data_IF_199952439085
#
_entry.id   IF_199952439085
#
_cell.length_a   1.000
_cell.length_b   1.000
_cell.length_c   1.000
_cell.angle_alpha   90.00
_cell.angle_beta   90.00
_cell.angle_gamma   90.00
#
_symmetry.space_group_name_H-M   'P 1'
#
loop_
_entity.id
_entity.type
_entity.pdbx_description
1 polymer ?
#
# COMPACT_ATOMS: atom_id res chain seq x y z
N UNK A 1 -0.73 -53.47 42.30
CA UNK A 1 0.36 -53.48 40.93
C UNK A 1 -0.20 -52.25 40.44
N UNK A 2 0.72 -50.81 40.76
CA UNK A 2 1.28 -50.51 39.47
C UNK A 2 1.42 -50.78 37.75
N UNK A 3 1.85 -50.35 37.28
CA UNK A 3 1.73 -48.77 36.72
C UNK A 3 1.01 -48.21 35.28
N UNK A 4 0.41 -47.49 35.13
CA UNK A 4 1.50 -46.49 34.27
C UNK A 4 0.95 -45.19 33.91
N UNK A 5 1.45 -44.19 34.62
CA UNK A 5 1.69 -42.45 34.22
C UNK A 5 1.37 -42.32 33.11
N UNK A 6 0.51 -41.55 32.25
CA UNK A 6 1.11 -41.23 30.90
C UNK A 6 1.79 -39.47 31.26
N UNK A 7 3.01 -39.25 31.67
CA UNK A 7 3.62 -38.51 31.11
C UNK A 7 3.95 -37.69 29.61
N UNK A 8 2.98 -36.91 29.23
CA UNK A 8 3.41 -35.59 28.22
C UNK A 8 4.15 -35.23 28.53
N UNK A 9 5.20 -35.43 27.69
CA UNK A 9 6.59 -34.78 27.69
C UNK A 9 6.14 -33.27 27.23
N UNK A 10 6.21 -32.51 27.91
CA UNK A 10 6.15 -31.06 27.59
C UNK A 10 7.93 -30.34 27.12
N UNK A 11 7.94 -30.83 25.92
CA UNK A 11 9.30 -30.57 25.35
C UNK A 11 9.03 -29.06 24.81
N UNK A 12 9.29 -28.16 25.25
CA UNK A 12 9.14 -26.80 24.47
C UNK A 12 10.62 -26.60 25.22
N UNK A 13 11.66 -26.35 24.21
CA UNK A 13 13.38 -26.19 24.36
C UNK A 13 13.46 -25.46 23.44
N UNK A 14 13.66 -23.94 23.40
CA UNK A 14 14.70 -22.93 23.17
C UNK A 14 15.33 -23.04 21.61
N UNK A 15 14.57 -22.34 20.75
CA UNK A 15 15.74 -21.67 19.56
C UNK A 15 16.30 -20.58 20.23
N UNK A 16 17.14 -20.71 20.52
CA UNK A 16 17.79 -19.38 20.61
C UNK A 16 18.40 -18.43 19.68
N UNK A 17 18.42 -17.17 19.47
CA UNK A 17 18.14 -16.60 18.43
C UNK A 17 19.63 -16.59 18.15
N UNK A 18 20.28 -16.37 16.78
CA UNK A 18 21.32 -15.69 16.75
C UNK A 18 21.10 -14.80 15.79
N UNK A 19 21.19 -13.44 16.61
CA UNK A 19 21.01 -12.27 16.57
C UNK A 19 22.55 -11.81 16.03
N UNK A 20 22.91 -11.95 14.97
CA UNK A 20 24.47 -11.79 14.25
C UNK A 20 23.75 -10.65 13.35
N UNK A 21 23.82 -9.19 14.26
CA UNK A 21 23.73 -7.61 13.60
C UNK A 21 24.70 -7.94 11.53
N UNK A 22 23.20 -8.59 10.92
CA UNK A 22 23.75 -8.65 9.59
C UNK A 22 23.38 -7.19 9.34
N UNK A 23 24.37 -6.00 9.11
CA UNK A 23 24.39 -4.65 8.74
C UNK A 23 24.39 -4.99 6.92
N UNK A 24 24.57 -6.53 7.23
CA UNK A 24 24.23 -6.66 5.60
C UNK A 24 23.51 -6.93 5.04
N UNK A 25 22.63 -5.94 4.99
CA UNK A 25 21.21 -6.08 3.67
C UNK A 25 21.42 -6.82 3.02
N UNK A 26 20.50 -8.13 2.12
CA UNK A 26 20.88 -8.44 1.90
C UNK A 26 20.60 -7.92 -0.01
N UNK A 27 21.75 -7.62 -0.28
CA UNK A 27 22.40 -6.88 -1.22
C UNK A 27 22.12 -7.82 -3.04
N UNK A 28 20.87 -7.11 -3.30
CA UNK A 28 20.91 -8.11 -4.81
C UNK A 28 22.43 -7.44 -5.51
N UNK A 29 22.92 -8.83 -6.19
CA UNK A 29 24.21 -8.10 -6.90
C UNK A 29 23.37 -7.65 -8.28
N UNK A 30 24.91 -6.77 -8.62
CA UNK A 30 24.23 -5.69 -9.69
C UNK A 30 23.80 -6.40 -10.67
N UNK A 31 23.94 -7.49 -11.35
CA UNK A 31 22.92 -7.73 -12.32
C UNK A 31 21.66 -7.92 -12.28
N UNK A 32 21.42 -8.28 -11.16
CA UNK A 32 19.64 -7.76 -10.81
C UNK A 32 19.73 -6.42 -10.58
N UNK A 33 19.16 -5.81 -11.87
CA UNK A 33 19.16 -4.49 -12.68
C UNK A 33 17.17 -4.14 -11.64
N UNK A 34 17.54 -4.32 -10.02
CA UNK A 34 16.74 -3.36 -9.42
C UNK A 34 15.52 -2.37 -9.38
N UNK A 35 17.04 -1.27 -9.81
CA UNK A 35 16.60 0.13 -10.21
C UNK A 35 15.83 0.09 -11.01
N UNK A 36 15.82 -0.59 -12.57
CA UNK A 36 15.05 -0.59 -13.55
C UNK A 36 13.37 -0.99 -12.73
N UNK A 37 13.24 -2.07 -12.11
CA UNK A 37 11.64 -2.21 -11.42
C UNK A 37 11.10 -1.26 -10.23
N UNK A 38 12.08 -0.52 -9.87
CA UNK A 38 11.98 0.62 -9.22
C UNK A 38 10.60 1.38 -9.14
N UNK A 39 9.24 1.70 -9.51
CA UNK A 39 8.55 3.23 -10.02
C UNK A 39 8.19 3.52 -8.70
N UNK A 40 8.70 5.28 -9.37
CA UNK A 40 8.00 5.96 -8.31
C UNK A 40 6.43 5.68 -7.68
N UNK A 41 6.52 6.56 -6.48
CA UNK A 41 5.20 6.71 -5.29
C UNK A 41 3.89 6.85 -6.80
N UNK A 42 3.83 7.53 -7.39
CA UNK A 42 2.91 8.65 -8.32
C UNK A 42 3.06 7.25 -9.41
N UNK A 43 3.89 6.47 -10.41
CA UNK A 43 3.63 5.22 -11.14
C UNK A 43 2.71 4.73 -10.40
N UNK A 44 3.59 3.86 -9.27
CA UNK A 44 2.67 2.50 -8.29
C UNK A 44 1.50 3.35 -8.08
N UNK A 45 0.79 4.00 -7.54
CA UNK A 45 -0.24 4.91 -7.46
C UNK A 45 -1.32 4.50 -8.52
N UNK A 46 -0.61 4.97 -9.59
CA UNK A 46 -1.30 4.85 -10.85
C UNK A 46 -2.02 3.77 -11.65
N UNK A 47 -1.01 2.89 -11.24
CA UNK A 47 -0.85 1.83 -12.01
C UNK A 47 -1.86 1.01 -10.81
N UNK A 48 -2.00 0.98 -10.05
CA UNK A 48 -2.87 -0.09 -8.48
C UNK A 48 -4.49 0.87 -9.26
N UNK A 49 -4.55 2.03 -9.25
CA UNK A 49 -5.59 2.61 -9.34
C UNK A 49 -6.50 2.18 -10.53
N UNK A 50 -6.10 1.89 -11.87
CA UNK A 50 -6.06 1.32 -12.85
C UNK A 50 -6.57 -0.06 -12.94
N UNK A 51 -5.62 -0.73 -12.07
CA UNK A 51 -5.49 -2.27 -11.93
C UNK A 51 -6.59 -2.39 -11.15
N UNK A 52 -7.06 -2.14 -9.99
CA UNK A 52 -8.19 -1.83 -9.14
C UNK A 52 -9.55 -1.59 -9.31
N UNK A 53 -9.64 -0.41 -10.69
CA UNK A 53 -10.77 -0.37 -11.15
C UNK A 53 -11.06 -1.20 -12.37
N UNK A 54 -10.54 -2.17 -12.68
CA UNK A 54 -10.68 -3.06 -13.89
C UNK A 54 -11.06 -4.47 -12.77
N UNK A 55 -10.32 -4.63 -11.81
CA UNK A 55 -10.53 -6.44 -11.04
C UNK A 55 -11.88 -5.66 -10.08
N UNK A 56 -12.65 -4.50 -9.74
CA UNK A 56 -13.21 -4.38 -8.75
C UNK A 56 -14.75 -4.07 -10.19
N UNK A 57 -14.61 -4.05 -10.90
CA UNK A 57 -15.73 -4.17 -11.92
C UNK A 57 -16.25 -5.74 -12.40
N UNK A 58 -15.48 -6.46 -11.41
CA UNK A 58 -16.46 -7.69 -11.21
C UNK A 58 -17.27 -8.27 -10.34
N UNK A 59 -17.16 -7.32 -8.81
CA UNK A 59 -18.31 -6.83 -7.92
C UNK A 59 -20.25 -6.31 -8.67
N UNK A 60 -21.37 -7.00 -8.03
CA UNK A 60 -22.57 -7.24 -8.44
C UNK A 60 -22.60 -5.82 -8.45
N UNK A 61 -23.01 -4.26 -9.12
CA UNK A 61 -23.68 -3.20 -8.71
C UNK A 61 -22.40 -2.44 -8.60
N UNK A 62 -21.30 -2.62 -9.25
CA UNK A 62 -19.59 -1.67 -9.06
C UNK A 62 -20.32 0.06 -9.67
N UNK A 63 -20.98 0.15 -10.32
CA UNK A 63 -21.57 1.17 -11.20
C UNK A 63 -21.60 2.04 -10.14
N UNK A 64 -22.67 2.00 -9.65
CA UNK A 64 -23.16 2.55 -7.82
C UNK A 64 -22.17 2.55 -6.71
N UNK A 65 -20.99 1.85 -6.71
CA UNK A 65 -20.20 1.33 -5.84
C UNK A 65 -19.11 3.27 -5.78
N UNK A 66 -19.40 3.69 -5.07
CA UNK A 66 -18.23 5.63 -4.42
C UNK A 66 -17.46 5.04 -4.12
N UNK A 67 -16.26 3.72 -3.97
CA UNK A 67 -15.28 3.48 -3.94
C UNK A 67 -14.74 3.25 -5.62
N UNK A 68 -15.37 2.35 -6.21
CA UNK A 68 -14.74 1.97 -8.11
C UNK A 68 -15.07 3.23 -8.76
N UNK A 69 -16.02 4.22 -8.05
CA UNK A 69 -15.94 5.42 -9.22
C UNK A 69 -14.44 6.35 -8.81
N UNK A 70 -14.15 6.49 -7.31
CA UNK A 70 -13.12 7.60 -7.23
C UNK A 70 -11.84 6.40 -7.42
N UNK A 71 -11.48 5.19 -7.72
CA UNK A 71 -10.22 4.42 -8.54
C UNK A 71 -10.64 4.27 -10.34
N UNK A 72 -11.63 4.66 -10.66
CA UNK A 72 -11.98 4.96 -11.80
C UNK A 72 -11.24 6.45 -12.33
N UNK A 73 -11.80 7.57 -10.93
CA UNK A 73 -11.56 8.42 -11.59
C UNK A 73 -10.13 8.91 -11.18
N UNK A 74 -9.41 8.70 -10.12
CA UNK A 74 -8.13 8.57 -9.47
C UNK A 74 -6.97 7.93 -10.86
N UNK A 75 -7.53 6.86 -11.63
CA UNK A 75 -6.96 6.24 -13.18
C UNK A 75 -6.39 6.57 -14.59
N UNK A 76 -8.00 7.91 -14.28
CA UNK A 76 -7.88 8.92 -15.37
C UNK A 76 -7.56 10.13 -15.21
N UNK A 77 -7.04 10.46 -13.91
CA UNK A 77 -6.16 11.43 -13.72
C UNK A 77 -4.79 11.36 -13.80
N UNK A 78 -4.11 10.28 -13.93
CA UNK A 78 -2.63 10.12 -13.89
C UNK A 78 -1.87 9.33 -15.02
N UNK A 79 -3.31 8.20 -15.67
CA UNK A 79 -3.18 7.62 -16.80
C UNK A 79 -2.01 8.03 -18.47
N UNK A 80 -2.08 9.23 -18.38
CA UNK A 80 -1.53 10.19 -19.53
C UNK A 80 0.27 10.25 -18.93
N UNK A 81 0.09 10.68 -17.51
CA UNK A 81 1.22 11.24 -16.82
C UNK A 81 2.31 10.33 -16.65
N UNK A 82 1.18 9.10 -16.44
CA UNK A 82 2.41 8.03 -16.30
C UNK A 82 2.86 7.36 -17.51
N UNK A 83 2.07 7.69 -18.48
CA UNK A 83 2.60 6.98 -19.85
C UNK A 83 1.71 5.43 -19.81
N UNK A 84 0.91 5.19 -18.66
CA UNK A 84 0.40 3.74 -18.43
C UNK A 84 -0.75 3.24 -19.22
N UNK A 85 -1.76 4.49 -19.67
CA UNK A 85 -2.72 4.32 -20.49
C UNK A 85 -2.92 3.37 -22.24
N UNK A 86 -1.56 3.24 -22.36
CA UNK A 86 -1.30 2.31 -23.52
C UNK A 86 -1.73 0.54 -22.76
N UNK A 87 -0.97 0.89 -21.57
CA UNK A 87 -1.38 -1.35 -20.51
C UNK A 87 -2.74 -1.31 -20.78
N UNK A 88 -3.53 -0.34 -20.02
CA UNK A 88 -4.53 0.20 -19.25
C UNK A 88 -6.36 0.07 -20.14
N UNK A 89 -6.21 1.23 -21.16
CA UNK A 89 -6.94 2.01 -21.19
C UNK A 89 -7.98 0.87 -22.37
N UNK A 90 -7.87 -0.18 -22.77
CA UNK A 90 -8.95 -0.68 -23.79
C UNK A 90 -9.58 -1.70 -22.52
N UNK A 91 -8.86 -1.99 -21.27
CA UNK A 91 -9.79 -2.52 -20.72
C UNK A 91 -10.53 -1.32 -19.20
N UNK A 92 -10.22 -0.60 -18.97
CA UNK A 92 -10.91 0.75 -18.23
C UNK A 92 -12.11 1.21 -19.24
N UNK A 93 -12.05 1.35 -20.10
CA UNK A 93 -12.61 1.66 -21.26
C UNK A 93 -14.18 0.96 -21.02
N UNK A 94 -13.55 -0.18 -21.40
CA UNK A 94 -14.28 -1.53 -21.50
C UNK A 94 -15.44 -2.17 -20.01
N UNK A 95 -15.23 -1.53 -18.65
CA UNK A 95 -15.40 -2.11 -17.59
C UNK A 95 -16.33 -0.87 -17.47
N UNK A 96 -15.84 0.72 -17.72
CA UNK A 96 -16.92 2.11 -17.60
C UNK A 96 -18.26 2.15 -18.81
N UNK A 97 -18.06 1.63 -19.92
CA UNK A 97 -18.63 1.56 -21.17
C UNK A 97 -20.55 1.03 -20.54
N UNK A 98 -20.57 -0.24 -19.64
CA UNK A 98 -21.60 -0.68 -19.44
C UNK A 98 -22.14 0.24 -18.04
N UNK A 99 -21.34 1.20 -17.30
CA UNK A 99 -22.22 2.43 -16.68
C UNK A 99 -22.62 3.64 -17.18
N UNK A 100 -22.31 3.64 -18.21
CA UNK A 100 -22.60 4.39 -19.08
C UNK A 100 -21.33 6.11 -19.10
N UNK A 101 -20.34 5.43 -18.71
CA UNK A 101 -18.98 6.32 -17.43
C UNK A 101 -18.30 6.88 -19.72
N UNK A 102 -17.70 7.76 -19.50
CA UNK A 102 -16.39 8.05 -20.85
C UNK A 102 -15.25 7.85 -20.09
N UNK A 103 -14.67 7.13 -19.93
CA UNK A 103 -13.46 6.58 -19.44
C UNK A 103 -12.57 7.24 -20.63
N UNK A 104 -12.61 8.78 -20.83
CA UNK A 104 -11.23 9.08 -21.50
C UNK A 104 -10.15 9.91 -20.17
N UNK A 105 -9.10 9.29 -20.39
CA UNK A 105 -8.06 10.00 -19.85
C UNK A 105 -7.86 11.80 -19.43
N UNK A 106 -7.95 12.18 -18.40
CA UNK A 106 -7.54 14.14 -18.17
C UNK A 106 -6.40 14.05 -18.95
N UNK A 107 -6.38 15.40 -20.06
CA UNK A 107 -5.54 15.95 -20.39
C UNK A 107 -4.29 16.95 -20.02
N UNK A 108 -4.72 17.32 -18.92
CA UNK A 108 -4.14 18.17 -18.24
C UNK A 108 -3.56 17.46 -16.83
N UNK A 109 -2.64 18.05 -16.44
CA UNK A 109 -1.84 17.48 -14.90
C UNK A 109 -2.88 18.04 -13.95
N UNK A 110 -3.14 16.77 -13.34
CA UNK A 110 -4.10 17.20 -11.89
C UNK A 110 -3.40 18.12 -11.16
N UNK A 111 -4.07 19.52 -11.05
CA UNK A 111 -3.38 20.13 -9.54
C UNK A 111 -3.07 19.39 -8.06
N UNK A 112 -2.05 19.57 -7.91
CA UNK A 112 -1.95 18.75 -6.40
C UNK A 112 -2.93 18.49 -5.71
N UNK A 113 -3.68 17.71 -5.26
CA UNK A 113 -4.78 18.03 -4.06
C UNK A 113 -3.75 18.16 -2.72
N UNK A 114 -4.20 19.37 -2.38
CA UNK A 114 -3.14 19.05 -0.93
C UNK A 114 -3.71 17.39 -0.14
N UNK A 115 -2.91 16.63 0.39
CA UNK A 115 -3.12 15.39 1.20
C UNK A 115 -2.81 16.02 2.89
N UNK A 116 -3.30 16.32 3.43
CA UNK A 116 -3.09 16.68 4.70
C UNK A 116 -2.62 15.43 5.23
N UNK A 117 -0.88 15.96 5.72
CA UNK A 117 -0.52 14.36 6.30
C UNK A 117 -0.82 14.44 7.82
N UNK A 118 -1.86 13.33 7.65
CA UNK A 118 -1.90 12.66 9.00
C UNK A 118 -0.56 11.79 9.74
N UNK A 119 0.38 12.46 10.27
CA UNK A 119 1.59 12.38 10.93
C UNK A 119 1.01 11.30 11.62
N UNK A 120 1.35 10.37 11.68
CA UNK A 120 1.02 8.71 12.48
C UNK A 120 1.69 9.14 13.48
N UNK A 121 1.40 9.99 14.57
CA UNK A 121 2.60 9.97 15.41
C UNK A 121 2.65 8.30 16.17
N UNK A 122 3.31 7.27 15.83
CA UNK A 122 3.62 5.81 16.65
C UNK A 122 4.40 6.05 17.81
N UNK A 123 4.48 6.35 18.70
CA UNK A 123 5.13 6.78 19.67
C UNK A 123 5.36 5.12 20.51
N UNK A 124 6.16 4.44 19.96
CA UNK A 124 6.45 3.30 21.10
C UNK A 124 6.29 3.43 22.85
N UNK A 125 5.56 2.92 23.34
CA UNK A 125 4.90 2.88 24.79
C UNK A 125 6.08 2.00 25.55
N UNK A 126 7.51 2.38 25.42
CA UNK A 126 9.06 1.43 25.87
C UNK A 126 9.53 2.82 26.60
N UNK A 127 9.83 4.08 26.32
CA UNK A 127 10.43 5.12 27.11
C UNK A 127 9.64 5.61 28.06
N UNK A 128 9.32 5.54 29.34
CA UNK A 128 8.97 6.64 30.14
C UNK A 128 9.44 5.58 31.75
N UNK A 129 10.98 6.18 31.61
CA UNK A 129 11.39 6.13 32.62
C UNK A 129 12.19 7.85 32.90
N UNK A 130 11.23 8.64 33.70
CA UNK A 130 11.73 9.87 33.86
C UNK A 130 11.70 11.20 32.78
N UNK A 131 10.76 12.10 32.84
CA UNK A 131 10.94 13.45 33.08
C UNK A 131 9.10 14.14 32.51
N UNK A 132 9.16 14.82 33.69
CA UNK A 132 7.73 15.81 34.22
C UNK A 132 8.75 16.97 33.83
N UNK A 133 8.05 17.83 32.77
CA UNK A 133 8.52 19.01 32.73
C UNK A 133 8.02 19.45 31.05
N UNK A 134 6.48 20.44 31.43
CA UNK A 134 6.50 21.63 30.62
C UNK A 134 5.28 21.44 28.93
N UNK A 135 4.14 21.67 29.36
CA UNK A 135 3.53 21.93 28.33
C UNK A 135 3.32 23.89 28.18
N UNK A 136 3.85 24.29 27.40
CA UNK A 136 3.44 25.27 26.82
C UNK A 136 2.96 25.42 25.21
N UNK A 137 1.79 26.08 25.20
CA UNK A 137 1.34 26.34 23.96
C UNK A 137 1.05 27.64 23.54
N UNK A 138 2.17 27.77 22.12
CA UNK A 138 2.18 29.39 21.58
C UNK A 138 1.59 29.47 20.23
N UNK A 139 0.60 29.59 20.05
CA UNK A 139 0.18 29.80 18.64
C UNK A 139 0.19 31.45 18.55
N UNK A 140 0.83 32.42 17.40
CA UNK A 140 0.40 33.30 17.00
C UNK A 140 0.24 33.50 16.01
#
# INVERSE_FOLDING_TARGET
MQPTSSIVSLGFLASAALAAANNGGTQFPDFVALAKRAVTETEYQCHANCGYTIQDASAEGYCDDAEWNKLLEACLQCAIETDIWGDYGDYVVKVAEPCGIDATPATTPATPIPTSGASANWVPQFVIVGAIAGAIVNMM
#
